data_IF_424926864444
#
_entry.id   IF_424926864444
#
_cell.length_a   1.000
_cell.length_b   1.000
_cell.length_c   1.000
_cell.angle_alpha   90.00
_cell.angle_beta   90.00
_cell.angle_gamma   90.00
#
_symmetry.space_group_name_H-M   'P 1'
#
loop_
_entity.id
_entity.type
_entity.pdbx_description
1 polymer ?
#
# COMPACT_ATOMS: atom_id res chain seq x y z
N UNK A 1 16.96 -17.04 -13.35
CA UNK A 1 15.55 -16.35 -12.78
C UNK A 1 14.93 -15.76 -13.64
N UNK A 2 13.50 -16.62 -13.78
CA UNK A 2 12.69 -16.04 -14.32
C UNK A 2 11.72 -15.20 -13.74
N UNK A 3 11.28 -13.98 -13.91
CA UNK A 3 10.71 -13.21 -13.81
C UNK A 3 9.55 -12.80 -14.39
N UNK A 4 8.11 -13.53 -14.12
CA UNK A 4 7.44 -13.83 -15.32
C UNK A 4 6.66 -12.42 -15.18
N UNK A 5 6.82 -11.93 -16.74
CA UNK A 5 6.58 -10.77 -16.99
C UNK A 5 4.94 -10.20 -17.67
N UNK A 6 3.86 -10.28 -16.13
CA UNK A 6 2.36 -9.49 -16.03
C UNK A 6 3.16 -8.61 -15.81
N UNK A 7 2.43 -7.16 -16.58
CA UNK A 7 2.48 -5.55 -16.01
C UNK A 7 1.60 -6.09 -14.12
N UNK A 8 2.47 -5.47 -13.33
CA UNK A 8 1.68 -5.80 -11.92
C UNK A 8 0.70 -5.15 -11.56
N UNK A 9 -0.49 -5.50 -11.15
CA UNK A 9 -1.63 -4.91 -10.91
C UNK A 9 -1.56 -3.61 -10.48
N UNK A 10 -0.91 -3.43 -9.15
CA UNK A 10 -0.66 -2.14 -8.51
C UNK A 10 0.10 -0.86 -9.89
N UNK A 11 0.52 -1.37 -10.70
CA UNK A 11 1.10 -0.48 -11.68
C UNK A 11 -0.20 0.07 -12.81
N UNK A 12 -0.92 -0.79 -12.75
CA UNK A 12 -2.40 -0.51 -13.69
C UNK A 12 -3.21 0.63 -12.60
N UNK A 13 -3.44 0.38 -11.34
CA UNK A 13 -4.36 0.62 -10.46
C UNK A 13 -3.86 2.29 -10.09
N UNK A 14 -2.59 2.09 -9.29
CA UNK A 14 -1.92 3.65 -9.69
C UNK A 14 -2.54 4.43 -10.80
N UNK A 15 -2.28 4.25 -11.91
CA UNK A 15 -2.04 4.47 -13.50
C UNK A 15 -3.84 5.41 -13.33
N UNK A 16 -5.18 4.19 -13.24
CA UNK A 16 -6.27 4.54 -13.11
C UNK A 16 -6.59 5.65 -12.29
N UNK A 17 -6.44 5.38 -11.00
CA UNK A 17 -6.14 6.19 -10.08
C UNK A 17 -5.88 7.79 -10.53
N UNK A 18 -4.72 7.66 -11.25
CA UNK A 18 -4.20 8.97 -11.76
C UNK A 18 -4.74 9.65 -12.91
N UNK A 19 -5.22 8.82 -13.42
CA UNK A 19 -5.92 9.53 -14.79
C UNK A 19 -7.76 10.06 -14.14
N UNK A 20 -8.37 9.16 -13.74
CA UNK A 20 -9.11 9.59 -12.92
C UNK A 20 -8.99 10.91 -11.84
N UNK A 21 -8.28 11.19 -11.31
CA UNK A 21 -7.97 12.28 -10.41
C UNK A 21 -7.61 13.39 -11.35
N UNK A 22 -7.00 13.25 -12.78
CA UNK A 22 -6.64 13.95 -13.33
C UNK A 22 -7.49 14.48 -14.39
N UNK A 23 -8.44 13.61 -14.61
CA UNK A 23 -10.24 14.05 -15.13
C UNK A 23 -10.96 14.96 -14.28
N UNK A 24 -11.12 14.54 -13.10
CA UNK A 24 -11.55 15.40 -12.38
C UNK A 24 -11.01 17.08 -12.31
N UNK A 25 -9.78 16.69 -11.84
CA UNK A 25 -8.96 18.11 -11.87
C UNK A 25 -9.39 18.79 -12.90
N UNK A 26 -9.04 18.35 -14.13
CA UNK A 26 -9.34 18.74 -15.80
C UNK A 26 -10.73 19.72 -15.78
N UNK A 27 -11.96 18.39 -15.05
CA UNK A 27 -13.66 19.19 -15.32
C UNK A 27 -13.48 20.27 -14.22
N UNK A 28 -13.11 20.10 -13.29
CA UNK A 28 -12.83 21.40 -11.91
C UNK A 28 -12.56 22.34 -12.54
N UNK A 29 -11.36 22.44 -13.10
CA UNK A 29 -10.92 23.63 -13.75
C UNK A 29 -11.68 24.19 -15.01
N UNK A 30 -12.22 23.56 -15.59
CA UNK A 30 -13.64 23.86 -16.71
C UNK A 30 -14.17 24.18 -16.35
N UNK A 31 -15.18 23.76 -15.04
CA UNK A 31 -16.31 24.42 -14.45
C UNK A 31 -15.70 25.99 -13.48
N UNK A 32 -14.35 26.04 -13.46
CA UNK A 32 -14.00 27.34 -12.61
C UNK A 32 -14.14 28.27 -13.78
N UNK A 33 -13.74 27.83 -14.99
CA UNK A 33 -13.42 29.07 -16.41
C UNK A 33 -14.98 29.38 -16.53
N UNK A 34 -15.82 28.02 -16.92
CA UNK A 34 -17.39 28.47 -17.30
C UNK A 34 -17.76 29.14 -15.87
N UNK A 35 -17.93 28.82 -14.96
CA UNK A 35 -18.39 30.04 -13.96
C UNK A 35 -17.70 31.39 -13.43
N UNK A 36 -16.10 31.63 -14.40
CA UNK A 36 -15.56 32.79 -14.05
C UNK A 36 -16.34 33.69 -15.40
N UNK A 37 -16.16 32.83 -17.06
CA UNK A 37 -16.73 33.63 -18.12
C UNK A 37 -17.93 34.01 -18.36
N UNK A 38 -18.66 33.10 -17.29
CA UNK A 38 -20.32 33.00 -17.71
C UNK A 38 -20.57 34.23 -16.60
N UNK A 39 -20.67 35.42 -17.11
CA UNK A 39 -21.24 36.72 -16.28
C UNK A 39 -22.57 36.07 -15.42
N UNK A 40 -22.19 36.24 -14.39
CA UNK A 40 -23.42 35.62 -13.32
C UNK A 40 -24.72 36.65 -13.88
N UNK A 41 -24.66 37.85 -14.07
CA UNK A 41 -25.94 38.35 -14.66
C UNK A 41 -26.66 37.51 -15.44
N UNK A 42 -26.21 36.90 -16.52
CA UNK A 42 -27.17 36.07 -17.28
C UNK A 42 -27.26 34.76 -16.71
N UNK A 43 -26.90 34.25 -16.04
CA UNK A 43 -27.28 32.86 -15.37
C UNK A 43 -28.26 33.78 -14.26
N UNK A 44 -28.20 34.81 -13.73
CA UNK A 44 -29.01 35.25 -12.70
C UNK A 44 -30.49 35.41 -12.98
N UNK A 45 -30.35 36.33 -14.45
CA UNK A 45 -31.56 36.50 -15.11
C UNK A 45 -32.84 35.78 -15.75
N UNK A 46 -31.59 34.26 -16.13
CA UNK A 46 -31.90 33.57 -16.60
C UNK A 46 -33.34 32.03 -15.85
N UNK A 47 -32.79 32.05 -15.18
CA UNK A 47 -33.04 31.21 -13.72
C UNK A 47 -33.80 31.75 -11.95
N UNK A 48 -34.41 33.38 -13.45
CA UNK A 48 -34.93 34.10 -11.42
C UNK A 48 -34.19 34.05 -10.32
N UNK A 49 -32.97 33.53 -9.81
CA UNK A 49 -32.50 33.76 -8.67
C UNK A 49 -31.85 35.04 -8.25
N UNK A 50 -31.74 35.64 -6.98
CA UNK A 50 -31.09 36.85 -6.77
C UNK A 50 -29.52 36.49 -6.90
N UNK A 51 -28.45 37.69 -7.31
CA UNK A 51 -27.66 38.01 -7.72
C UNK A 51 -26.38 37.12 -6.92
N UNK A 52 -26.69 37.25 -5.56
CA UNK A 52 -25.76 36.95 -4.90
C UNK A 52 -25.66 35.38 -4.49
N UNK A 53 -26.77 34.80 -4.65
CA UNK A 53 -27.09 33.57 -4.15
C UNK A 53 -26.55 32.63 -5.86
N UNK A 54 -27.02 33.45 -7.07
CA UNK A 54 -26.20 32.75 -8.11
C UNK A 54 -24.74 32.92 -8.36
N UNK A 55 -23.90 33.66 -7.59
CA UNK A 55 -22.35 34.19 -7.61
C UNK A 55 -22.03 33.33 -6.06
N UNK A 56 -22.50 33.08 -5.63
CA UNK A 56 -22.21 31.98 -4.45
C UNK A 56 -22.13 30.36 -5.12
N UNK A 57 -23.26 30.04 -5.89
CA UNK A 57 -23.55 29.06 -6.46
C UNK A 57 -22.89 28.39 -7.48
N UNK A 58 -22.50 29.77 -8.30
CA UNK A 58 -20.97 29.11 -9.78
C UNK A 58 -19.64 29.01 -9.17
N UNK A 59 -19.53 29.87 -7.68
CA UNK A 59 -18.56 29.92 -6.87
C UNK A 59 -18.26 28.24 -6.35
N UNK A 60 -19.07 27.39 -6.09
CA UNK A 60 -19.35 26.39 -5.23
C UNK A 60 -19.03 24.79 -6.49
N UNK A 61 -19.62 25.50 -7.56
CA UNK A 61 -19.55 24.40 -8.42
C UNK A 61 -18.56 23.74 -8.81
N UNK A 62 -17.05 24.51 -9.08
CA UNK A 62 -15.66 23.68 -9.52
C UNK A 62 -15.29 22.97 -8.21
N UNK A 63 -15.49 23.16 -6.85
CA UNK A 63 -15.22 22.62 -5.36
C UNK A 63 -14.85 20.98 -5.81
N UNK A 64 -16.09 20.44 -5.30
CA UNK A 64 -16.29 19.24 -5.35
C UNK A 64 -15.38 17.99 -6.49
N UNK A 65 -15.39 18.67 -8.29
CA UNK A 65 -14.63 18.27 -8.57
C UNK A 65 -12.98 18.14 -8.34
N UNK A 66 -12.59 19.23 -8.37
CA UNK A 66 -11.65 19.94 -7.62
C UNK A 66 -10.78 18.85 -6.81
N UNK A 67 -11.54 18.72 -5.38
CA UNK A 67 -11.31 18.30 -4.58
C UNK A 67 -10.81 16.67 -4.58
N UNK A 68 -12.13 15.93 -4.87
CA UNK A 68 -11.94 14.88 -6.02
C UNK A 68 -10.58 14.24 -6.34
N UNK A 69 -10.43 15.09 -7.63
CA UNK A 69 -9.14 15.72 -8.53
C UNK A 69 -7.74 15.28 -7.60
N UNK A 70 -7.39 16.37 -6.63
CA UNK A 70 -6.28 16.10 -5.54
C UNK A 70 -6.59 15.41 -5.15
N UNK A 71 -7.71 14.67 -4.24
CA UNK A 71 -7.56 13.35 -3.72
C UNK A 71 -7.29 12.00 -3.89
N UNK A 72 -7.60 12.19 -5.18
CA UNK A 72 -7.33 10.98 -6.62
C UNK A 72 -5.68 10.77 -6.73
N UNK A 73 -5.50 12.12 -7.54
CA UNK A 73 -3.79 12.07 -7.28
C UNK A 73 -3.13 11.70 -6.07
N UNK A 74 -3.32 11.99 -4.93
CA UNK A 74 -2.68 12.31 -3.75
C UNK A 74 -2.62 10.59 -3.48
N UNK A 75 -3.45 10.16 -3.82
CA UNK A 75 -3.75 8.85 -3.03
C UNK A 75 -2.90 7.69 -4.04
N UNK A 76 -3.24 8.09 -5.70
CA UNK A 76 -2.12 7.57 -6.67
C UNK A 76 -0.78 7.56 -6.35
N UNK A 77 0.12 8.73 -5.78
CA UNK A 77 1.28 9.27 -5.41
C UNK A 77 1.12 8.39 -4.08
N UNK A 78 0.93 7.90 -3.34
CA UNK A 78 1.02 6.68 -2.40
C UNK A 78 1.09 5.66 -2.79
N UNK A 79 0.26 5.04 -3.52
CA UNK A 79 0.15 3.93 -4.49
C UNK A 79 1.26 3.55 -5.03
N UNK A 80 1.67 4.77 -6.00
CA UNK A 80 3.25 4.28 -6.49
C UNK A 80 4.39 4.25 -5.15
N UNK A 81 3.93 5.10 -4.06
CA UNK A 81 5.32 5.33 -3.25
C UNK A 81 5.58 4.00 -2.88
N UNK A 82 4.50 3.32 -2.31
CA UNK A 82 3.84 1.79 -1.91
C UNK A 82 4.49 0.89 -2.47
N UNK A 83 4.06 0.58 -4.55
CA UNK A 83 5.24 -0.06 -5.38
C UNK A 83 6.59 -0.42 -5.28
N UNK A 84 6.63 1.28 -4.94
CA UNK A 84 8.29 1.54 -5.13
C UNK A 84 9.35 0.84 -4.42
N UNK A 85 8.77 1.03 -2.99
CA UNK A 85 9.27 0.42 -2.09
C UNK A 85 9.26 -1.16 -2.18
N UNK A 86 8.04 -1.92 -2.13
CA UNK A 86 7.90 -3.15 -3.00
C UNK A 86 8.58 -3.36 -3.41
N UNK A 87 9.54 -3.15 -4.85
CA UNK A 87 9.91 -3.40 -5.97
C UNK A 87 11.99 -2.83 -5.31
N UNK A 88 11.93 -1.94 -4.36
CA UNK A 88 13.23 -1.74 -3.93
C UNK A 88 13.36 -2.90 -2.80
N UNK A 89 12.70 -3.28 -2.66
CA UNK A 89 12.51 -4.43 -1.08
C UNK A 89 13.01 -5.79 -1.74
N UNK A 90 12.35 -5.94 -2.93
CA UNK A 90 12.71 -7.10 -4.10
C UNK A 90 13.73 -7.10 -4.41
N UNK A 91 14.43 -6.43 -5.35
CA UNK A 91 15.44 -6.27 -6.00
C UNK A 91 16.77 -6.48 -4.59
N UNK A 92 16.71 -6.02 -3.92
CA UNK A 92 17.41 -6.15 -2.72
C UNK A 92 18.18 -7.68 -2.13
N UNK A 93 16.76 -8.16 -2.02
CA UNK A 93 16.42 -9.57 -1.76
C UNK A 93 16.81 -10.28 -2.81
N UNK A 94 16.61 -10.30 -4.04
CA UNK A 94 17.10 -11.40 -4.68
C UNK A 94 18.33 -11.21 -5.13
N UNK A 95 18.99 -10.01 -4.69
CA UNK A 95 20.65 -9.74 -4.75
C UNK A 95 21.14 -10.08 -3.92
N UNK A 96 20.75 -10.56 -2.23
CA UNK A 96 21.30 -10.86 -1.31
C UNK A 96 20.66 -12.51 -1.26
N UNK A 97 19.98 -12.89 -1.36
CA UNK A 97 19.33 -14.31 -0.78
C UNK A 97 20.26 -15.45 -1.90
N UNK A 98 20.65 -16.35 -1.32
CA UNK A 98 21.09 -17.89 -2.44
C UNK A 98 19.90 -18.16 -3.26
N UNK A 99 20.66 -19.20 -4.31
CA UNK A 99 19.67 -19.78 -5.05
C UNK A 99 18.92 -20.79 -4.17
N UNK A 100 17.84 -20.96 -4.34
CA UNK A 100 17.08 -21.50 -3.93
C UNK A 100 15.47 -21.12 -3.30
N UNK A 101 15.69 -19.57 -3.50
CA UNK A 101 14.96 -18.51 -3.00
C UNK A 101 14.32 -18.03 -4.36
N UNK A 102 12.94 -17.56 -4.28
CA UNK A 102 11.76 -17.09 -5.12
C UNK A 102 11.99 -15.82 -4.61
N UNK A 103 11.96 -14.59 -4.83
CA UNK A 103 11.15 -13.52 -4.50
C UNK A 103 10.13 -13.15 -5.46
N UNK A 104 8.58 -13.35 -4.90
CA UNK A 104 7.35 -12.63 -6.08
C UNK A 104 7.08 -11.19 -5.31
N UNK A 105 7.60 -9.95 -6.15
CA UNK A 105 6.93 -9.25 -5.76
C UNK A 105 5.51 -8.87 -6.24
N UNK A 106 4.64 -7.76 -5.90
CA UNK A 106 3.08 -7.34 -6.43
C UNK A 106 2.46 -8.92 -6.32
N UNK A 107 2.66 -9.91 -5.13
CA UNK A 107 1.73 -11.55 -5.81
C UNK A 107 0.29 -10.73 -5.37
N UNK A 108 -0.74 -10.89 -7.20
CA UNK A 108 -1.93 -11.32 -6.85
C UNK A 108 -2.41 -12.72 -6.76
N UNK A 109 -3.32 -12.17 -4.97
CA UNK A 109 -4.28 -13.56 -4.73
C UNK A 109 -5.16 -14.11 -5.87
N UNK A 110 -5.93 -15.15 -5.54
CA UNK A 110 -6.71 -15.48 -6.45
C UNK A 110 -8.21 -15.30 -6.15
N UNK A 111 -8.27 -14.69 -5.05
CA UNK A 111 -9.52 -14.27 -4.27
C UNK A 111 -10.11 -13.43 -4.85
N UNK A 112 -9.79 -12.82 -5.83
CA UNK A 112 -10.08 -11.74 -6.83
C UNK A 112 -10.28 -10.41 -6.47
N UNK A 113 -9.78 -9.99 -5.01
CA UNK A 113 -9.47 -9.10 -4.04
C UNK A 113 -8.60 -7.74 -5.18
N UNK A 114 -9.10 -6.56 -5.15
CA UNK A 114 -7.86 -5.72 -6.01
C UNK A 114 -6.56 -5.31 -5.35
N UNK A 115 -6.35 -6.07 -4.18
CA UNK A 115 -5.49 -5.70 -3.26
C UNK A 115 -4.09 -6.62 -3.55
N UNK A 116 -2.82 -6.59 -4.12
CA UNK A 116 -2.23 -7.08 -3.85
C UNK A 116 -1.20 -7.22 -2.86
N UNK A 117 -0.98 -8.31 -2.43
CA UNK A 117 0.45 -8.84 -1.38
C UNK A 117 1.52 -8.07 -1.87
N UNK A 118 2.24 -7.03 -1.09
CA UNK A 118 3.64 -6.51 -1.38
C UNK A 118 4.45 -7.24 -1.76
N UNK A 119 5.22 -8.48 -1.09
CA UNK A 119 6.39 -9.57 -1.68
C UNK A 119 5.69 -10.85 -0.98
N UNK A 120 6.11 -11.53 -1.88
CA UNK A 120 6.03 -12.76 -1.32
C UNK A 120 7.83 -13.21 -1.73
N UNK A 121 8.19 -14.21 -0.24
CA UNK A 121 9.43 -15.28 -0.60
C UNK A 121 9.37 -16.49 -0.27
N UNK A 122 9.63 -16.84 -1.82
CA UNK A 122 9.64 -18.89 -1.19
C UNK A 122 10.68 -19.31 -1.33
N UNK A 123 10.82 -20.41 0.00
CA UNK A 123 12.56 -20.37 0.16
C UNK A 123 12.57 -21.89 0.92
N UNK A 124 13.55 -22.33 1.46
CA UNK A 124 14.02 -23.86 2.24
C UNK A 124 13.14 -22.98 4.09
N UNK A 125 12.81 -22.47 4.22
CA UNK A 125 11.84 -22.23 5.51
C UNK A 125 10.41 -22.30 5.26
N UNK A 126 10.57 -21.57 3.38
CA UNK A 126 8.71 -22.15 3.91
C UNK A 126 8.13 -20.74 2.39
N UNK A 127 7.06 -20.27 3.08
CA UNK A 127 6.47 -19.22 2.04
C UNK A 127 6.62 -17.97 3.54
N UNK A 128 6.89 -16.78 2.95
CA UNK A 128 7.44 -15.90 4.23
C UNK A 128 6.90 -14.84 3.26
N UNK A 129 5.66 -13.83 3.88
CA UNK A 129 4.77 -12.97 3.71
C UNK A 129 5.57 -11.42 4.06
N UNK A 130 6.36 -10.69 3.15
CA UNK A 130 6.73 -9.52 3.71
C UNK A 130 5.87 -8.03 3.72
N UNK A 131 5.97 -7.74 4.57
CA UNK A 131 5.12 -6.25 4.38
C UNK A 131 6.14 -5.18 4.91
N UNK A 132 6.87 -4.53 3.74
CA UNK A 132 7.59 -3.33 3.79
C UNK A 132 6.93 -2.25 4.24
N UNK A 133 7.39 -1.31 4.75
CA UNK A 133 7.33 -0.10 5.72
C UNK A 133 8.28 1.08 5.60
N UNK A 134 8.43 2.07 5.27
CA UNK A 134 9.09 3.23 4.98
C UNK A 134 8.55 4.41 6.01
N UNK A 135 8.38 4.13 6.89
CA UNK A 135 8.14 5.35 8.40
C UNK A 135 9.47 4.86 8.81
N UNK A 136 9.87 6.33 8.80
CA UNK A 136 10.80 6.34 9.60
C UNK A 136 11.21 7.20 11.16
N UNK A 137 11.66 7.11 11.49
CA UNK A 137 12.09 7.46 13.21
C UNK A 137 12.47 6.25 14.60
N UNK A 138 11.67 6.23 15.46
CA UNK A 138 11.04 5.46 16.58
C UNK A 138 9.78 4.63 16.49
N UNK A 139 9.53 3.53 16.43
CA UNK A 139 8.64 3.01 16.69
C UNK A 139 8.74 1.65 17.71
N UNK A 140 7.14 2.17 17.72
CA UNK A 140 6.93 0.70 19.10
C UNK A 140 5.66 -0.07 19.06
N UNK A 141 4.85 -1.40 19.13
CA UNK A 141 4.44 -2.05 19.09
C UNK A 141 3.44 -2.44 20.26
N UNK A 142 2.22 -2.19 20.49
CA UNK A 142 1.19 -2.47 21.53
C UNK A 142 0.58 -3.14 21.31
N UNK A 143 -0.29 -4.09 21.33
CA UNK A 143 -1.03 -5.10 21.29
C UNK A 143 -1.82 -4.64 19.47
N UNK A 144 -0.15 -5.40 19.25
CA UNK A 144 -0.91 -4.90 17.57
C UNK A 144 -1.18 -3.45 16.57
N UNK A 145 -0.89 -2.94 17.97
CA UNK A 145 -1.34 -1.15 17.43
C UNK A 145 0.23 -0.60 17.16
N UNK A 146 0.71 -0.09 16.04
CA UNK A 146 2.62 0.54 15.91
C UNK A 146 1.90 1.96 16.32
N UNK A 147 2.45 2.47 16.86
CA UNK A 147 2.70 4.26 17.32
C UNK A 147 4.41 4.42 16.91
N UNK A 148 4.34 6.20 16.29
CA UNK A 148 5.59 6.51 16.24
C UNK A 148 5.94 7.68 17.53
N UNK A 149 6.80 7.19 18.09
CA UNK A 149 7.25 7.37 19.16
C UNK A 149 7.34 9.43 18.96
N UNK A 150 6.75 9.98 19.88
CA UNK A 150 7.25 11.26 19.63
C UNK A 150 8.13 12.06 20.90
N UNK A 151 9.02 12.57 20.41
CA UNK A 151 9.98 13.86 21.41
C UNK A 151 9.48 14.01 23.19
N UNK A 152 7.94 14.52 22.60
CA UNK A 152 7.18 14.45 23.83
C UNK A 152 6.05 14.51 23.72
N UNK A 153 5.32 13.62 24.38
CA UNK A 153 3.99 13.13 24.55
C UNK A 153 3.60 11.39 24.30
N UNK A 154 2.59 11.31 24.44
CA UNK A 154 2.13 10.22 23.38
C UNK A 154 2.51 9.76 22.17
N UNK A 155 2.91 8.63 21.65
CA UNK A 155 3.61 8.22 20.51
C UNK A 155 2.16 8.61 19.27
N UNK A 156 2.61 8.78 18.37
CA UNK A 156 1.08 9.17 17.17
C UNK A 156 0.86 7.50 16.10
N UNK A 157 -0.37 7.22 16.86
CA UNK A 157 -0.66 6.10 16.02
C UNK A 157 -0.91 5.97 14.69
N UNK A 158 0.03 4.79 14.25
CA UNK A 158 0.00 5.00 12.64
C UNK A 158 -1.45 5.01 12.12
N UNK A 159 -1.70 5.70 10.76
CA UNK A 159 -3.28 6.06 10.29
C UNK A 159 -3.99 4.52 9.70
N UNK A 160 -4.87 4.28 9.46
CA UNK A 160 -4.85 3.63 8.69
C UNK A 160 -4.32 2.18 9.38
N UNK A 161 -4.91 0.79 8.26
CA UNK A 161 -4.93 -0.42 8.84
C UNK A 161 -3.14 -1.03 9.51
N UNK A 162 -3.07 -1.49 10.65
CA UNK A 162 -2.11 -1.80 11.10
C UNK A 162 -1.33 -2.77 10.77
N UNK A 163 0.34 -2.33 10.24
CA UNK A 163 1.06 -3.29 9.53
C UNK A 163 0.93 -4.99 9.66
N UNK A 164 0.96 -5.21 11.11
CA UNK A 164 0.72 -6.82 11.51
C UNK A 164 -0.40 -7.12 11.18
N UNK A 165 -1.25 -6.70 11.12
CA UNK A 165 -3.34 -6.94 10.66
C UNK A 165 -2.99 -7.06 9.64
N UNK A 166 -2.02 -5.95 8.70
CA UNK A 166 -2.48 -6.04 7.38
C UNK A 166 -1.57 -7.35 6.56
N UNK A 167 -0.19 -7.59 7.43
CA UNK A 167 1.15 -8.66 7.34
C UNK A 167 0.18 -10.48 7.35
N UNK A 168 -1.15 -10.41 8.15
CA UNK A 168 -1.44 -11.49 8.79
C UNK A 168 -2.50 -11.62 7.55
N UNK A 169 -3.21 -10.87 7.56
CA UNK A 169 -4.45 -10.82 6.56
C UNK A 169 -3.71 -11.23 5.55
N UNK A 170 -2.46 -10.42 4.56
CA UNK A 170 -1.67 -11.39 3.35
C UNK A 170 -1.65 -12.49 3.31
N UNK A 171 -1.12 -12.62 4.66
CA UNK A 171 -0.14 -14.43 4.75
C UNK A 171 -1.79 -15.42 4.74
N UNK A 172 -2.71 -14.67 5.61
CA UNK A 172 -3.93 -15.79 5.29
C UNK A 172 -4.19 -15.94 3.97
N UNK A 173 -4.22 -14.98 2.82
CA UNK A 173 -4.67 -14.94 1.50
C UNK A 173 -3.42 -15.76 0.54
N UNK A 174 -2.37 -15.74 1.23
CA UNK A 174 -1.08 -16.44 0.51
C UNK A 174 -1.41 -18.28 0.92
N UNK A 175 -1.87 -18.54 2.14
CA UNK A 175 -2.09 -19.55 2.65
C UNK A 175 -3.43 -20.43 1.97
N UNK A 176 -4.42 -19.38 1.65
CA UNK A 176 -5.54 -19.82 1.26
C UNK A 176 -5.30 -20.33 0.01
N UNK A 177 -4.69 -19.59 -1.12
CA UNK A 177 -4.29 -20.28 -2.66
C UNK A 177 -2.81 -21.46 -2.34
N UNK A 178 -1.74 -21.50 -1.94
CA UNK A 178 -1.46 -22.48 -1.67
C UNK A 178 -1.98 -23.64 -1.48
N UNK A 179 -3.10 -23.63 -0.24
CA UNK A 179 -4.11 -24.96 0.13
C UNK A 179 -4.71 -25.06 -0.94
N UNK A 180 -5.13 -24.34 -2.14
CA UNK A 180 -5.66 -25.14 -3.28
C UNK A 180 -5.09 -26.31 -4.03
N UNK A 181 -3.65 -25.82 -4.00
CA UNK A 181 -2.92 -26.60 -4.63
C UNK A 181 -2.04 -27.88 -3.84
N UNK A 182 -3.05 -28.33 -2.53
CA UNK A 182 -2.66 -29.12 -1.70
C UNK A 182 -0.90 -28.62 -1.23
N UNK A 183 -0.49 -28.02 -1.30
CA UNK A 183 0.81 -27.68 -0.83
C UNK A 183 0.61 -27.49 1.29
N UNK A 184 1.41 -28.13 1.31
CA UNK A 184 1.55 -28.29 2.76
C UNK A 184 2.57 -27.34 3.43
N UNK A 185 2.89 -25.94 3.12
CA UNK A 185 3.92 -25.05 3.83
C UNK A 185 3.53 -24.35 4.72
N UNK A 186 4.65 -23.94 6.02
CA UNK A 186 4.14 -23.33 6.53
C UNK A 186 4.34 -21.63 6.07
N UNK A 187 3.13 -20.79 6.40
CA UNK A 187 3.06 -19.59 5.59
C UNK A 187 3.42 -18.79 7.10
N UNK A 188 4.76 -17.62 7.11
CA UNK A 188 5.06 -17.04 8.27
C UNK A 188 4.71 -15.14 7.37
N UNK A 189 3.83 -14.37 8.38
CA UNK A 189 3.96 -12.98 8.52
C UNK A 189 5.09 -12.12 8.42
N UNK A 190 5.94 -11.53 8.12
CA UNK A 190 6.90 -9.98 8.23
C UNK A 190 6.31 -9.11 7.74
N UNK A 191 6.70 -8.08 9.01
CA UNK A 191 6.59 -6.41 9.09
C UNK A 191 8.23 -6.37 8.37
N UNK A 192 8.66 -5.52 7.82
CA UNK A 192 10.16 -5.09 7.22
C UNK A 192 9.70 -3.56 7.30
N UNK A 193 10.53 -2.92 8.55
CA UNK A 193 10.74 -1.52 8.44
C UNK A 193 12.27 -0.92 8.08
N UNK A 194 11.77 -0.71 7.00
CA UNK A 194 13.36 0.21 5.94
C UNK A 194 13.74 1.44 6.37
N UNK A 195 13.16 2.04 7.46
CA UNK A 195 13.64 3.44 7.61
C UNK A 195 13.17 4.07 8.83
N UNK A 196 12.63 2.76 9.92
CA UNK A 196 12.52 3.40 11.13
C UNK A 196 13.46 2.37 12.31
N UNK A 197 13.72 2.88 13.34
CA UNK A 197 14.01 1.67 14.51
C UNK A 197 12.78 1.20 15.55
N UNK A 198 12.93 -0.20 15.92
CA UNK A 198 12.14 -0.73 16.70
C UNK A 198 12.36 -0.55 18.14
N UNK A 199 11.67 0.53 19.03
CA UNK A 199 12.03 0.78 20.33
C UNK A 199 11.85 -0.08 20.83
N UNK A 200 10.30 -1.07 21.16
CA UNK A 200 9.47 -2.03 21.75
C UNK A 200 8.76 -2.80 20.91
N UNK A 201 8.66 -3.82 21.42
CA UNK A 201 7.44 -4.68 20.71
C UNK A 201 6.86 -5.70 21.72
N UNK A 202 6.11 -5.01 22.75
CA UNK A 202 5.39 -5.68 23.59
C UNK A 202 4.50 -6.96 23.01
N UNK A 203 3.28 -6.37 22.02
CA UNK A 203 2.75 -7.97 21.78
C UNK A 203 2.69 -7.48 20.08
N UNK A 204 3.17 -7.99 19.40
CA UNK A 204 2.71 -7.85 17.70
C UNK A 204 2.83 -9.50 17.35
N UNK A 205 1.33 -9.80 16.70
CA UNK A 205 1.11 -11.07 16.22
C UNK A 205 1.56 -11.57 15.33
N UNK A 206 3.03 -10.63 14.64
CA UNK A 206 3.70 -11.32 13.79
C UNK A 206 5.09 -10.42 13.76
N UNK A 207 6.05 -10.93 13.17
CA UNK A 207 7.32 -10.98 13.64
C UNK A 207 7.52 -9.18 12.57
N UNK A 208 8.37 -8.35 13.47
CA UNK A 208 8.90 -7.68 12.91
C UNK A 208 10.24 -6.96 12.69
N UNK A 209 10.86 -6.41 11.52
CA UNK A 209 12.55 -6.47 11.87
C UNK A 209 13.29 -5.21 11.01
N UNK A 210 14.18 -4.49 11.59
CA UNK A 210 14.45 -3.27 11.38
C UNK A 210 15.48 -3.64 10.34
N UNK A 211 15.11 -3.10 8.80
CA UNK A 211 15.88 -2.98 7.63
C UNK A 211 15.74 -4.32 6.93
N UNK A 212 16.23 -3.99 5.51
CA UNK A 212 16.38 -5.24 4.64
C UNK A 212 17.34 -6.01 5.13
N UNK A 213 18.09 -6.09 5.60
CA UNK A 213 19.48 -7.22 6.13
C UNK A 213 18.83 -8.03 6.80
N UNK A 214 18.21 -7.43 7.88
CA UNK A 214 17.88 -8.66 9.07
C UNK A 214 16.54 -9.90 8.98
N UNK A 215 15.95 -9.18 7.53
CA UNK A 215 15.00 -9.97 6.95
C UNK A 215 15.93 -10.90 6.33
N UNK A 216 17.22 -10.33 5.78
CA UNK A 216 18.19 -11.89 4.81
C UNK A 216 18.46 -12.60 5.85
N UNK A 217 19.23 -12.17 7.06
CA UNK A 217 19.78 -13.31 8.12
C UNK A 217 18.77 -14.02 8.87
N UNK A 218 17.29 -13.42 8.56
CA UNK A 218 16.27 -14.28 9.56
C UNK A 218 16.10 -15.41 8.40
N UNK A 219 15.72 -15.23 7.27
CA UNK A 219 15.45 -16.37 5.98
C UNK A 219 16.40 -16.98 5.84
N UNK A 220 17.88 -17.01 6.34
CA UNK A 220 19.35 -17.78 6.42
C UNK A 220 19.27 -18.18 7.64
N UNK A 221 18.70 -17.75 8.41
CA UNK A 221 18.97 -18.44 9.89
C UNK A 221 17.85 -19.73 10.18
N UNK A 222 16.85 -19.50 9.68
CA UNK A 222 15.52 -20.23 10.04
C UNK A 222 16.16 -21.56 9.21
N UNK A 223 15.87 -22.61 10.52
CA UNK A 223 16.32 -24.18 10.11
C UNK A 223 15.27 -24.38 8.48
N UNK A 224 15.65 -25.34 8.49
CA UNK A 224 15.32 -26.22 6.88
C UNK A 224 14.51 -27.02 7.06
N UNK A 225 13.25 -26.88 7.42
CA UNK A 225 11.98 -28.16 6.88
C UNK A 225 12.19 -27.77 5.77
N UNK A 226 12.00 -28.97 5.67
CA UNK A 226 11.47 -29.49 3.85
C UNK A 226 10.55 -29.36 3.36
N UNK A 227 10.40 -28.55 2.52
CA UNK A 227 8.93 -28.65 1.67
C UNK A 227 8.36 -30.16 1.35
N UNK A 228 7.72 -30.71 2.43
CA UNK A 228 6.61 -32.02 1.57
C UNK A 228 5.86 -31.57 0.78
N UNK A 229 5.87 -31.69 -0.54
CA UNK A 229 5.35 -31.96 -1.13
C UNK A 229 4.41 -33.40 -1.08
N UNK A 230 2.78 -32.99 -0.84
CA UNK A 230 2.14 -34.18 -0.45
C UNK A 230 1.86 -34.50 -1.79
N UNK A 231 2.18 -36.15 -2.08
CA UNK A 231 2.43 -36.81 -2.92
C UNK A 231 0.84 -37.56 -3.10
#
# INVERSE_FOLDING_TARGET
>A
MSVLGSIPPSRRRWRRTLRAGLFWTALGLGAATISYTLTVDIAARSLGFERRFAELFFALIPIPPLALGVHGMALALRLRAASALADRAAAYLADHLPEGYVVVPHYGPRDGADDEVPMVVIGPPGVVVIEPRDEGGEVLCQDDFWYRKQKYGVGRRFQGQSPSQRARWNASRVRGDISVDAIRTPVEAVVVFTSAHIADISSSSVIAVEGLPAIVDRLLGTPREPLHLAV
#
